data_IF_409482347552
#
_entry.id   IF_409482347552
#
_cell.length_a   1.000
_cell.length_b   1.000
_cell.length_c   1.000
_cell.angle_alpha   90.00
_cell.angle_beta   90.00
_cell.angle_gamma   90.00
#
_symmetry.space_group_name_H-M   'P 1'
#
loop_
_entity.id
_entity.type
_entity.pdbx_description
1 polymer ?
2 non-polymer ?
3 non-polymer ?
4 non-polymer ?
5 non-polymer ?
6 water ?
#
# COMPACT_ATOMS: atom_id res chain seq x y z
N UNK A 1 -29.98 10.62 -8.12
CA UNK A 1 -29.37 11.38 -9.26
C UNK A 1 -28.07 12.11 -8.88
N UNK A 2 -28.13 12.95 -7.82
CA UNK A 2 -26.94 13.59 -7.19
C UNK A 2 -25.93 12.50 -6.96
N UNK A 3 -26.42 11.38 -6.42
CA UNK A 3 -25.60 10.19 -6.20
C UNK A 3 -24.85 9.54 -7.42
N UNK A 4 -25.24 9.87 -8.66
CA UNK A 4 -24.38 9.61 -9.88
C UNK A 4 -23.16 10.55 -10.00
N UNK A 5 -22.94 11.44 -9.04
CA UNK A 5 -21.70 12.18 -8.93
C UNK A 5 -20.82 11.58 -7.84
N UNK A 6 -21.25 10.49 -7.21
CA UNK A 6 -20.39 9.75 -6.28
C UNK A 6 -20.08 8.41 -6.92
N UNK A 7 -18.81 8.09 -6.99
CA UNK A 7 -18.38 6.85 -7.59
C UNK A 7 -17.10 6.38 -6.90
N UNK A 8 -17.10 5.14 -6.44
CA UNK A 8 -15.96 4.62 -5.73
C UNK A 8 -14.94 4.00 -6.71
N UNK A 9 -13.71 4.46 -6.59
CA UNK A 9 -12.52 3.76 -7.06
C UNK A 9 -11.61 3.56 -5.85
N UNK A 10 -11.17 2.32 -5.61
CA UNK A 10 -10.38 2.01 -4.43
C UNK A 10 -8.89 2.22 -4.68
N UNK A 11 -8.23 3.00 -3.83
CA UNK A 11 -6.77 3.14 -3.93
C UNK A 11 -6.06 1.79 -3.77
N UNK A 12 -4.98 1.57 -4.52
CA UNK A 12 -4.24 0.32 -4.42
C UNK A 12 -3.80 0.05 -2.95
N UNK A 13 -3.36 1.11 -2.26
CA UNK A 13 -2.97 1.04 -0.85
C UNK A 13 -4.07 0.68 0.12
N UNK A 14 -5.34 0.79 -0.29
CA UNK A 14 -6.45 0.39 0.56
C UNK A 14 -7.11 -0.88 0.13
N UNK A 15 -6.61 -1.54 -0.91
CA UNK A 15 -7.29 -2.75 -1.40
C UNK A 15 -7.32 -3.87 -0.37
N UNK A 16 -6.30 -3.97 0.46
CA UNK A 16 -6.29 -5.00 1.50
C UNK A 16 -7.51 -4.85 2.43
N UNK A 17 -7.97 -3.63 2.67
CA UNK A 17 -9.14 -3.42 3.52
C UNK A 17 -10.42 -4.07 3.01
N UNK A 18 -10.53 -4.25 1.69
CA UNK A 18 -11.79 -4.73 1.11
C UNK A 18 -11.64 -6.07 0.39
N UNK A 19 -10.41 -6.60 0.38
CA UNK A 19 -10.10 -7.81 -0.37
C UNK A 19 -10.56 -9.11 0.34
N UNK A 20 -10.79 -9.05 1.63
CA UNK A 20 -11.12 -10.23 2.40
C UNK A 20 -12.40 -10.89 1.90
N UNK A 21 -12.44 -12.19 2.10
CA UNK A 21 -13.55 -12.99 1.63
C UNK A 21 -14.32 -13.57 2.80
N UNK A 22 -15.64 -13.73 2.67
CA UNK A 22 -16.40 -14.39 3.72
C UNK A 22 -15.85 -15.80 3.91
N UNK A 23 -15.92 -16.32 5.13
CA UNK A 23 -15.48 -17.70 5.37
C UNK A 23 -16.32 -18.65 4.51
N UNK A 24 -17.61 -18.33 4.36
CA UNK A 24 -18.51 -19.12 3.48
C UNK A 24 -18.15 -18.94 2.02
N UNK A 25 -17.79 -20.05 1.37
CA UNK A 25 -17.42 -20.03 -0.05
C UNK A 25 -18.60 -19.64 -0.95
N UNK A 26 -19.81 -20.09 -0.63
CA UNK A 26 -21.03 -19.66 -1.37
C UNK A 26 -21.32 -18.14 -1.26
N UNK A 27 -21.09 -17.58 -0.08
CA UNK A 27 -21.22 -16.12 0.09
C UNK A 27 -20.08 -15.40 -0.68
N UNK A 28 -18.86 -15.96 -0.68
CA UNK A 28 -17.74 -15.36 -1.46
C UNK A 28 -18.16 -15.28 -2.92
N UNK A 29 -18.65 -16.40 -3.45
CA UNK A 29 -19.11 -16.44 -4.85
C UNK A 29 -20.33 -15.57 -5.17
N UNK A 30 -21.20 -15.35 -4.18
CA UNK A 30 -22.33 -14.43 -4.29
C UNK A 30 -21.90 -12.96 -4.20
N UNK A 31 -20.63 -12.71 -3.94
CA UNK A 31 -20.12 -11.34 -3.82
C UNK A 31 -20.51 -10.62 -2.54
N UNK A 32 -20.74 -11.37 -1.46
CA UNK A 32 -21.04 -10.72 -0.17
C UNK A 32 -19.76 -10.16 0.40
N UNK A 33 -19.85 -9.00 0.99
CA UNK A 33 -18.69 -8.35 1.59
C UNK A 33 -18.50 -8.77 3.05
N UNK A 34 -17.26 -8.81 3.52
CA UNK A 34 -17.00 -9.09 4.93
C UNK A 34 -17.33 -7.85 5.74
N UNK A 35 -17.50 -8.02 7.04
CA UNK A 35 -17.72 -6.88 7.95
C UNK A 35 -16.55 -5.88 7.91
N UNK A 36 -15.33 -6.37 7.85
CA UNK A 36 -14.19 -5.50 7.67
C UNK A 36 -14.30 -4.65 6.42
N UNK A 37 -14.67 -5.27 5.31
CA UNK A 37 -14.76 -4.56 4.02
C UNK A 37 -15.82 -3.47 4.10
N UNK A 38 -16.97 -3.81 4.69
CA UNK A 38 -18.05 -2.84 4.83
C UNK A 38 -17.68 -1.66 5.69
N UNK A 39 -16.95 -1.94 6.76
CA UNK A 39 -16.48 -0.89 7.63
C UNK A 39 -15.52 0.05 6.87
N UNK A 40 -14.63 -0.50 6.06
CA UNK A 40 -13.74 0.33 5.25
C UNK A 40 -14.52 1.16 4.20
N UNK A 41 -15.49 0.55 3.56
CA UNK A 41 -16.28 1.26 2.54
C UNK A 41 -17.10 2.41 3.18
N UNK A 42 -17.55 2.23 4.41
CA UNK A 42 -18.23 3.33 5.12
C UNK A 42 -17.30 4.51 5.35
N UNK A 43 -16.03 4.23 5.65
CA UNK A 43 -15.08 5.32 5.85
C UNK A 43 -14.86 6.08 4.54
N UNK A 44 -14.84 5.33 3.44
CA UNK A 44 -14.69 5.94 2.13
C UNK A 44 -15.93 6.76 1.83
N UNK A 45 -17.13 6.21 2.07
CA UNK A 45 -18.36 6.97 1.85
C UNK A 45 -18.38 8.26 2.69
N UNK A 46 -18.01 8.18 3.97
CA UNK A 46 -18.04 9.37 4.83
C UNK A 46 -16.97 10.41 4.44
N UNK A 47 -15.85 9.96 3.91
CA UNK A 47 -14.91 10.92 3.36
C UNK A 47 -15.50 11.66 2.17
N UNK A 48 -16.06 10.93 1.21
CA UNK A 48 -16.57 11.57 -0.03
C UNK A 48 -17.82 12.42 0.26
N UNK A 49 -18.66 11.98 1.22
CA UNK A 49 -19.87 12.74 1.55
C UNK A 49 -19.53 13.93 2.44
N UNK A 50 -18.65 13.75 3.42
CA UNK A 50 -18.53 14.75 4.48
C UNK A 50 -17.16 15.35 4.62
N UNK A 51 -16.18 14.84 3.86
CA UNK A 51 -14.82 15.33 3.94
C UNK A 51 -14.09 14.86 5.19
N UNK A 52 -14.61 13.85 5.87
CA UNK A 52 -13.97 13.38 7.09
C UNK A 52 -12.97 12.28 6.75
N UNK A 53 -11.72 12.57 7.02
CA UNK A 53 -10.62 11.66 6.73
C UNK A 53 -10.30 10.87 7.98
N UNK A 54 -10.60 9.58 7.92
CA UNK A 54 -10.38 8.67 9.03
C UNK A 54 -8.89 8.56 9.35
N UNK A 55 -8.04 8.35 8.35
CA UNK A 55 -6.60 8.19 8.58
C UNK A 55 -5.86 9.47 8.16
N UNK A 56 -5.52 10.32 9.13
CA UNK A 56 -4.82 11.56 8.88
C UNK A 56 -3.36 11.40 8.37
N UNK A 57 -2.60 10.49 8.96
CA UNK A 57 -1.17 10.47 8.70
C UNK A 57 -0.46 10.97 9.94
N UNK A 58 0.77 10.48 10.13
CA UNK A 58 1.47 10.57 11.42
C UNK A 58 3.00 10.48 11.17
N UNK A 59 3.80 10.42 12.24
CA UNK A 59 5.26 10.37 12.07
C UNK A 59 5.73 9.18 11.19
N UNK A 60 5.05 8.04 11.28
CA UNK A 60 5.41 6.85 10.49
C UNK A 60 5.31 7.11 9.00
N UNK A 61 4.18 7.66 8.57
CA UNK A 61 3.96 7.99 7.16
C UNK A 61 4.78 9.24 6.76
N UNK A 62 4.96 10.21 7.66
CA UNK A 62 5.79 11.35 7.33
C UNK A 62 7.24 10.94 7.10
N UNK A 63 7.76 9.93 7.80
CA UNK A 63 9.14 9.48 7.57
C UNK A 63 9.32 9.02 6.13
N UNK A 64 8.37 8.22 5.66
CA UNK A 64 8.41 7.73 4.26
C UNK A 64 8.36 8.86 3.25
N UNK A 65 7.62 9.90 3.56
CA UNK A 65 7.56 11.05 2.66
C UNK A 65 8.88 11.77 2.62
N UNK A 66 9.47 12.04 3.78
CA UNK A 66 10.76 12.72 3.84
C UNK A 66 11.89 11.95 3.22
N UNK A 67 11.86 10.64 3.30
CA UNK A 67 13.02 9.84 2.88
C UNK A 67 12.77 9.17 1.53
N UNK A 68 11.72 9.61 0.86
CA UNK A 68 11.26 8.97 -0.37
C UNK A 68 12.33 8.94 -1.43
N UNK A 69 13.01 10.07 -1.59
CA UNK A 69 14.09 10.19 -2.57
C UNK A 69 15.25 9.26 -2.24
N UNK A 70 15.76 9.31 -1.01
CA UNK A 70 16.77 8.38 -0.52
C UNK A 70 16.40 6.92 -0.71
N UNK A 71 15.13 6.56 -0.47
CA UNK A 71 14.70 5.18 -0.65
C UNK A 71 14.87 4.77 -2.11
N UNK A 72 14.42 5.63 -3.02
CA UNK A 72 14.47 5.33 -4.45
C UNK A 72 15.91 5.21 -4.93
N UNK A 73 16.80 6.04 -4.39
CA UNK A 73 18.23 5.92 -4.70
C UNK A 73 18.77 4.58 -4.22
N UNK A 74 18.41 4.14 -3.04
CA UNK A 74 18.90 2.83 -2.56
C UNK A 74 18.34 1.66 -3.42
N UNK A 75 17.08 1.80 -3.80
CA UNK A 75 16.45 0.82 -4.71
C UNK A 75 17.23 0.73 -5.99
N UNK A 76 17.67 1.88 -6.50
CA UNK A 76 18.47 1.94 -7.70
C UNK A 76 19.87 1.36 -7.58
N UNK A 77 20.64 1.76 -6.57
CA UNK A 77 22.02 1.25 -6.43
C UNK A 77 22.02 -0.24 -6.12
N UNK A 78 21.03 -0.72 -5.38
CA UNK A 78 20.93 -2.15 -5.09
C UNK A 78 20.82 -2.95 -6.39
N UNK A 79 20.22 -2.35 -7.42
CA UNK A 79 20.01 -3.01 -8.72
C UNK A 79 20.91 -2.51 -9.88
N UNK A 80 21.78 -1.55 -9.63
CA UNK A 80 22.59 -0.98 -10.69
C UNK A 80 21.78 -0.23 -11.73
N UNK A 81 20.63 0.32 -11.33
CA UNK A 81 19.73 1.02 -12.24
C UNK A 81 19.56 2.47 -11.79
N UNK A 82 19.45 3.39 -12.73
CA UNK A 82 19.13 4.80 -12.43
C UNK A 82 17.63 4.89 -12.37
N UNK A 83 17.07 5.01 -11.18
CA UNK A 83 15.61 5.02 -11.00
C UNK A 83 15.10 6.41 -10.60
N UNK A 84 13.89 6.76 -11.03
CA UNK A 84 13.24 8.02 -10.63
C UNK A 84 11.84 7.72 -10.02
N UNK A 85 11.38 8.60 -9.13
CA UNK A 85 10.02 8.54 -8.62
C UNK A 85 9.04 8.68 -9.78
N UNK A 86 8.16 7.69 -9.96
CA UNK A 86 7.00 7.79 -10.86
C UNK A 86 6.04 8.89 -10.37
N UNK A 87 5.54 9.73 -11.28
CA UNK A 87 4.68 10.82 -10.86
C UNK A 87 3.30 10.75 -11.44
N UNK A 88 2.92 9.64 -12.08
CA UNK A 88 1.53 9.55 -12.53
C UNK A 88 0.64 8.65 -11.70
N UNK A 89 -0.58 9.11 -11.52
CA UNK A 89 -1.59 8.32 -10.88
C UNK A 89 -2.36 7.71 -12.02
N UNK A 90 -2.49 6.40 -12.07
CA UNK A 90 -3.33 5.78 -13.07
C UNK A 90 -4.57 5.30 -12.42
N UNK A 91 -5.57 5.02 -13.25
CA UNK A 91 -6.79 4.38 -12.81
C UNK A 91 -7.47 3.63 -13.90
N UNK A 92 -8.33 2.69 -13.50
CA UNK A 92 -9.16 1.99 -14.41
C UNK A 92 -10.56 2.11 -13.85
N UNK A 93 -11.47 1.19 -14.15
CA UNK A 93 -12.81 1.34 -13.66
C UNK A 93 -12.97 0.94 -12.19
N UNK A 94 -11.94 0.36 -11.59
CA UNK A 94 -12.04 -0.20 -10.24
C UNK A 94 -11.15 0.46 -9.20
N UNK A 95 -9.92 0.77 -9.61
CA UNK A 95 -8.88 1.18 -8.70
C UNK A 95 -8.10 2.37 -9.24
N UNK A 96 -7.36 3.01 -8.35
CA UNK A 96 -6.44 4.08 -8.72
C UNK A 96 -5.15 3.78 -7.98
N UNK A 97 -4.04 4.22 -8.54
CA UNK A 97 -2.76 3.97 -7.95
C UNK A 97 -1.69 4.89 -8.48
N UNK A 98 -0.72 5.19 -7.62
CA UNK A 98 0.48 5.88 -7.98
C UNK A 98 1.62 5.09 -7.38
N UNK A 99 2.35 4.34 -8.18
CA UNK A 99 3.46 3.54 -7.71
C UNK A 99 4.67 4.43 -7.49
N UNK A 100 5.67 3.90 -6.79
CA UNK A 100 6.90 4.64 -6.54
C UNK A 100 7.79 4.60 -7.76
N UNK A 101 8.09 3.39 -8.23
CA UNK A 101 9.01 3.18 -9.36
C UNK A 101 8.41 2.22 -10.37
N UNK A 102 8.48 2.61 -11.65
CA UNK A 102 8.06 1.78 -12.77
C UNK A 102 9.29 1.56 -13.63
N UNK A 103 9.62 0.29 -13.91
CA UNK A 103 10.78 -0.06 -14.77
C UNK A 103 10.22 -0.86 -15.97
N UNK A 104 9.85 -0.15 -17.06
CA UNK A 104 9.22 -0.81 -18.20
C UNK A 104 10.16 -1.84 -18.89
N UNK A 105 11.44 -1.52 -18.94
CA UNK A 105 12.52 -2.40 -19.39
C UNK A 105 12.42 -3.82 -18.76
N UNK A 106 11.97 -3.93 -17.50
CA UNK A 106 11.82 -5.25 -16.85
C UNK A 106 10.38 -5.64 -16.48
N UNK A 107 9.38 -4.90 -16.99
CA UNK A 107 7.95 -5.12 -16.65
C UNK A 107 7.82 -5.24 -15.12
N UNK A 108 8.38 -4.25 -14.43
CA UNK A 108 8.63 -4.33 -12.99
C UNK A 108 8.13 -3.08 -12.30
N UNK A 109 7.42 -3.27 -11.17
CA UNK A 109 7.12 -2.20 -10.22
C UNK A 109 8.01 -2.38 -9.00
N UNK A 110 8.57 -1.29 -8.49
CA UNK A 110 9.22 -1.30 -7.20
C UNK A 110 8.49 -0.37 -6.29
N UNK A 111 8.32 -0.79 -5.05
CA UNK A 111 7.74 0.02 -4.01
C UNK A 111 8.67 0.06 -2.77
N UNK A 112 8.94 1.25 -2.27
CA UNK A 112 9.77 1.42 -1.11
C UNK A 112 8.89 1.59 0.15
N UNK A 113 9.23 0.87 1.21
CA UNK A 113 8.55 0.98 2.50
C UNK A 113 9.62 1.36 3.53
N UNK A 114 9.53 2.59 4.05
CA UNK A 114 10.52 3.14 4.98
C UNK A 114 10.13 2.79 6.40
N UNK A 115 10.71 1.74 6.94
CA UNK A 115 10.40 1.31 8.31
C UNK A 115 10.69 2.40 9.36
N UNK A 116 9.86 2.44 10.39
CA UNK A 116 10.08 3.37 11.49
C UNK A 116 11.36 3.09 12.31
N UNK A 117 11.49 1.85 12.77
CA UNK A 117 12.59 1.49 13.64
C UNK A 117 13.00 0.03 13.46
N UNK A 118 14.08 -0.35 14.14
CA UNK A 118 14.64 -1.69 14.06
C UNK A 118 13.57 -2.73 14.39
N UNK A 119 12.77 -2.44 15.40
CA UNK A 119 11.70 -3.33 15.79
C UNK A 119 10.66 -3.63 14.72
N UNK A 120 10.28 -2.61 13.97
CA UNK A 120 9.20 -2.74 13.01
C UNK A 120 9.76 -3.14 11.63
N UNK A 121 11.05 -2.90 11.42
CA UNK A 121 11.68 -3.22 10.14
C UNK A 121 11.88 -4.74 9.98
N UNK A 122 11.44 -5.31 8.85
CA UNK A 122 11.61 -6.74 8.63
C UNK A 122 12.98 -7.13 8.02
N UNK A 123 13.96 -7.29 8.89
CA UNK A 123 15.25 -7.74 8.53
C UNK A 123 15.20 -9.13 7.93
N UNK A 124 14.33 -10.00 8.47
CA UNK A 124 14.41 -11.43 8.19
C UNK A 124 13.48 -11.78 7.06
N UNK A 125 13.85 -12.73 6.21
CA UNK A 125 13.03 -12.95 5.01
C UNK A 125 11.61 -13.42 5.32
N UNK A 126 11.43 -14.34 6.29
CA UNK A 126 10.08 -14.77 6.70
C UNK A 126 9.29 -13.58 7.26
N UNK A 127 9.96 -12.76 8.04
CA UNK A 127 9.38 -11.57 8.63
C UNK A 127 8.88 -10.59 7.58
N UNK A 128 9.67 -10.37 6.54
CA UNK A 128 9.32 -9.48 5.44
C UNK A 128 8.12 -9.99 4.66
N UNK A 129 8.14 -11.28 4.34
CA UNK A 129 7.01 -11.92 3.66
C UNK A 129 5.71 -11.78 4.42
N UNK A 130 5.75 -12.04 5.72
CA UNK A 130 4.58 -11.91 6.56
C UNK A 130 4.16 -10.47 6.65
N UNK A 131 5.11 -9.55 6.78
CA UNK A 131 4.73 -8.14 6.91
C UNK A 131 3.98 -7.68 5.63
N UNK A 132 4.47 -8.10 4.48
CA UNK A 132 3.85 -7.72 3.23
C UNK A 132 2.43 -8.33 3.16
N UNK A 133 2.26 -9.55 3.68
CA UNK A 133 0.95 -10.22 3.70
C UNK A 133 0.04 -9.51 4.69
N UNK A 134 0.51 -9.33 5.93
CA UNK A 134 -0.30 -8.70 6.98
C UNK A 134 -0.69 -7.27 6.61
N UNK A 135 0.22 -6.50 6.03
CA UNK A 135 -0.05 -5.10 5.72
C UNK A 135 -0.86 -4.92 4.42
N UNK A 136 -1.05 -6.00 3.66
CA UNK A 136 -1.72 -5.95 2.39
C UNK A 136 -0.90 -5.44 1.20
N UNK A 137 0.41 -5.36 1.35
CA UNK A 137 1.25 -4.85 0.26
C UNK A 137 1.29 -5.78 -0.90
N UNK A 138 1.14 -7.08 -0.67
CA UNK A 138 1.06 -8.01 -1.79
C UNK A 138 -0.10 -7.64 -2.74
N UNK A 139 -1.26 -7.35 -2.19
CA UNK A 139 -2.45 -7.01 -2.99
C UNK A 139 -2.25 -5.63 -3.64
N UNK A 140 -1.65 -4.71 -2.89
CA UNK A 140 -1.31 -3.40 -3.43
C UNK A 140 -0.46 -3.54 -4.70
N UNK A 141 0.52 -4.46 -4.66
CA UNK A 141 1.42 -4.63 -5.81
C UNK A 141 0.62 -5.20 -6.98
N UNK A 142 -0.37 -6.07 -6.70
CA UNK A 142 -1.16 -6.66 -7.79
C UNK A 142 -1.95 -5.57 -8.49
N UNK A 143 -2.42 -4.60 -7.71
CA UNK A 143 -3.12 -3.45 -8.24
C UNK A 143 -2.21 -2.59 -9.09
N UNK A 144 -0.96 -2.35 -8.66
CA UNK A 144 -0.04 -1.59 -9.52
C UNK A 144 0.34 -2.36 -10.78
N UNK A 145 0.55 -3.67 -10.66
CA UNK A 145 0.93 -4.47 -11.82
C UNK A 145 -0.21 -4.45 -12.86
N UNK A 146 -1.44 -4.42 -12.38
CA UNK A 146 -2.61 -4.34 -13.23
C UNK A 146 -2.62 -3.00 -13.98
N UNK A 147 -2.45 -1.90 -13.23
CA UNK A 147 -2.49 -0.58 -13.81
C UNK A 147 -1.34 -0.28 -14.72
N UNK A 148 -0.19 -0.92 -14.50
CA UNK A 148 1.05 -0.65 -15.26
C UNK A 148 1.46 -1.79 -16.17
N UNK A 149 0.61 -2.80 -16.34
CA UNK A 149 0.87 -3.94 -17.24
C UNK A 149 2.22 -4.59 -16.98
N UNK A 150 2.50 -4.91 -15.71
CA UNK A 150 3.78 -5.49 -15.31
C UNK A 150 3.61 -6.92 -14.86
N UNK A 151 4.71 -7.65 -14.93
CA UNK A 151 4.78 -9.07 -14.58
C UNK A 151 5.26 -9.30 -13.18
N UNK A 152 6.00 -8.36 -12.60
CA UNK A 152 6.46 -8.52 -11.24
C UNK A 152 6.56 -7.22 -10.48
N UNK A 153 6.59 -7.33 -9.16
CA UNK A 153 6.73 -6.22 -8.23
C UNK A 153 7.74 -6.65 -7.18
N UNK A 154 8.51 -5.69 -6.68
CA UNK A 154 9.43 -5.93 -5.62
C UNK A 154 9.22 -4.88 -4.56
N UNK A 155 8.97 -5.33 -3.34
CA UNK A 155 8.73 -4.41 -2.22
C UNK A 155 10.06 -4.32 -1.50
N UNK A 156 10.65 -3.14 -1.52
CA UNK A 156 11.90 -2.85 -0.81
C UNK A 156 11.58 -2.23 0.57
N UNK A 157 11.64 -3.05 1.61
CA UNK A 157 11.58 -2.58 2.98
C UNK A 157 12.97 -2.02 3.29
N UNK A 158 13.01 -0.73 3.68
CA UNK A 158 14.26 -0.02 3.91
C UNK A 158 14.24 0.72 5.24
N UNK A 159 15.31 0.55 6.03
CA UNK A 159 15.47 1.20 7.34
C UNK A 159 16.55 2.24 7.24
N UNK A 160 16.15 3.51 7.37
CA UNK A 160 17.06 4.60 7.52
C UNK A 160 16.88 5.15 8.92
N UNK A 161 17.84 5.92 9.40
CA UNK A 161 17.61 6.65 10.65
C UNK A 161 16.42 7.57 10.55
N UNK A 162 15.70 7.75 11.67
CA UNK A 162 14.55 8.61 11.68
C UNK A 162 15.03 10.06 11.68
N UNK A 163 14.52 10.90 10.76
CA UNK A 163 14.89 12.33 10.76
C UNK A 163 14.56 12.99 12.08
N UNK A 164 15.44 13.83 12.58
CA UNK A 164 15.28 14.46 13.90
C UNK A 164 13.94 15.13 14.12
N UNK A 165 13.42 15.77 13.09
CA UNK A 165 12.19 16.51 13.24
C UNK A 165 10.97 15.59 13.54
N UNK A 166 11.13 14.28 13.41
CA UNK A 166 10.04 13.37 13.64
C UNK A 166 10.16 12.62 14.96
N UNK A 167 11.21 12.87 15.73
CA UNK A 167 11.42 12.16 16.98
C UNK A 167 10.76 12.97 18.10
N UNK A 168 9.64 12.47 18.61
CA UNK A 168 8.89 13.17 19.67
C UNK A 168 9.64 13.14 20.99
N UNK A 169 9.13 13.92 21.94
CA UNK A 169 9.70 14.05 23.28
C UNK A 169 9.92 12.68 23.89
N UNK A 170 9.01 11.75 23.61
CA UNK A 170 9.07 10.43 24.21
C UNK A 170 9.84 9.38 23.41
N UNK A 171 10.21 9.69 22.17
CA UNK A 171 10.93 8.79 21.28
C UNK A 171 12.45 8.85 21.61
N UNK A 172 13.18 7.81 21.20
CA UNK A 172 14.61 7.69 21.49
C UNK A 172 15.49 8.01 20.25
N UNK A 173 16.30 9.06 20.38
CA UNK A 173 17.41 9.34 19.46
C UNK A 173 18.35 8.16 19.37
N UNK A 174 18.64 7.54 20.49
CA UNK A 174 19.58 6.43 20.51
C UNK A 174 19.08 5.27 19.66
N UNK A 175 17.82 4.91 19.86
CA UNK A 175 17.22 3.79 19.12
C UNK A 175 16.90 4.10 17.65
N UNK A 176 16.32 5.27 17.38
CA UNK A 176 15.82 5.62 16.08
C UNK A 176 16.89 6.15 15.09
N UNK A 177 18.05 6.59 15.62
CA UNK A 177 19.18 7.07 14.84
C UNK A 177 20.50 6.30 15.09
N UNK A 178 21.04 6.40 16.31
CA UNK A 178 22.40 5.85 16.58
C UNK A 178 22.54 4.36 16.28
N UNK A 179 21.62 3.56 16.81
CA UNK A 179 21.65 2.12 16.56
C UNK A 179 21.48 1.77 15.09
N UNK A 180 20.77 2.60 14.32
CA UNK A 180 20.51 2.31 12.92
C UNK A 180 21.75 2.60 12.05
N UNK A 181 22.42 3.70 12.36
CA UNK A 181 23.64 4.09 11.68
C UNK A 181 24.82 3.12 11.90
N UNK A 182 24.78 2.32 12.94
CA UNK A 182 25.75 1.26 13.13
C UNK A 182 25.58 0.07 12.22
N UNK A 183 24.42 -0.08 11.57
CA UNK A 183 24.15 -1.28 10.81
C UNK A 183 24.51 -0.95 9.38
N UNK A 184 25.35 -1.76 8.73
CA UNK A 184 25.60 -1.56 7.31
C UNK A 184 24.31 -1.39 6.47
N UNK A 185 24.32 -0.40 5.61
CA UNK A 185 23.19 -0.11 4.79
C UNK A 185 22.71 -1.31 3.98
N UNK A 186 23.62 -2.14 3.48
CA UNK A 186 23.20 -3.33 2.75
C UNK A 186 22.40 -4.31 3.60
N UNK A 187 22.53 -4.29 4.94
CA UNK A 187 21.67 -5.13 5.80
C UNK A 187 20.32 -4.49 6.16
N UNK A 188 20.11 -3.24 5.73
CA UNK A 188 18.89 -2.51 6.08
C UNK A 188 17.90 -2.41 4.92
N UNK A 189 18.10 -3.21 3.87
CA UNK A 189 17.11 -3.35 2.80
C UNK A 189 16.76 -4.82 2.73
N UNK A 190 15.48 -5.14 2.79
CA UNK A 190 15.00 -6.49 2.56
C UNK A 190 13.92 -6.39 1.52
N UNK A 191 14.06 -7.18 0.44
CA UNK A 191 13.17 -7.11 -0.72
C UNK A 191 12.27 -8.35 -0.80
N UNK A 192 10.97 -8.17 -1.06
CA UNK A 192 10.04 -9.28 -1.27
C UNK A 192 9.52 -9.19 -2.71
N UNK A 193 9.61 -10.29 -3.46
CA UNK A 193 9.26 -10.31 -4.87
C UNK A 193 7.85 -10.87 -4.96
N UNK A 194 6.94 -10.15 -5.61
CA UNK A 194 5.57 -10.61 -5.80
C UNK A 194 5.35 -10.84 -7.31
N UNK A 195 4.95 -12.07 -7.69
CA UNK A 195 4.65 -12.37 -9.08
C UNK A 195 3.22 -11.88 -9.40
N UNK A 196 3.00 -11.38 -10.61
CA UNK A 196 1.64 -11.03 -11.08
C UNK A 196 0.77 -12.25 -10.95
N UNK A 197 -0.44 -12.11 -10.46
CA UNK A 197 -1.32 -13.26 -10.31
C UNK A 197 -2.67 -12.84 -10.79
N UNK A 198 -2.99 -13.22 -12.05
CA UNK A 198 -4.24 -12.81 -12.72
C UNK A 198 -5.51 -13.27 -12.01
N UNK A 199 -5.45 -14.39 -11.30
CA UNK A 199 -6.59 -14.80 -10.45
C UNK A 199 -6.80 -13.83 -9.29
N UNK A 200 -5.71 -13.33 -8.73
CA UNK A 200 -5.79 -12.30 -7.70
C UNK A 200 -6.31 -10.97 -8.26
N UNK A 201 -5.91 -10.62 -9.49
CA UNK A 201 -6.39 -9.40 -10.10
C UNK A 201 -7.91 -9.53 -10.33
N UNK A 202 -8.36 -10.69 -10.78
CA UNK A 202 -9.79 -10.97 -10.90
C UNK A 202 -10.52 -10.87 -9.57
N UNK A 203 -9.92 -11.36 -8.51
CA UNK A 203 -10.45 -11.19 -7.14
C UNK A 203 -10.57 -9.70 -6.76
N UNK A 204 -9.54 -8.89 -7.04
CA UNK A 204 -9.61 -7.43 -6.82
C UNK A 204 -10.86 -6.88 -7.55
N UNK A 205 -11.03 -7.22 -8.83
CA UNK A 205 -12.20 -6.80 -9.59
C UNK A 205 -13.52 -7.15 -8.90
N UNK A 206 -13.67 -8.40 -8.47
CA UNK A 206 -14.90 -8.88 -7.86
C UNK A 206 -15.18 -8.14 -6.56
N UNK A 207 -14.18 -8.09 -5.69
CA UNK A 207 -14.31 -7.43 -4.41
C UNK A 207 -14.58 -5.91 -4.54
N UNK A 208 -13.88 -5.24 -5.46
CA UNK A 208 -14.10 -3.82 -5.65
C UNK A 208 -15.53 -3.57 -6.21
N UNK A 209 -15.96 -4.43 -7.12
CA UNK A 209 -17.27 -4.30 -7.69
C UNK A 209 -18.37 -4.46 -6.63
N UNK A 210 -18.20 -5.40 -5.71
CA UNK A 210 -19.14 -5.55 -4.62
C UNK A 210 -19.05 -4.30 -3.69
N UNK A 211 -17.85 -3.82 -3.43
CA UNK A 211 -17.66 -2.59 -2.64
C UNK A 211 -18.35 -1.38 -3.25
N UNK A 212 -18.29 -1.24 -4.57
CA UNK A 212 -18.91 -0.08 -5.25
C UNK A 212 -20.44 -0.13 -5.13
N UNK A 213 -21.02 -1.34 -5.22
CA UNK A 213 -22.45 -1.47 -5.04
C UNK A 213 -22.84 -1.11 -3.62
N UNK A 214 -22.11 -1.59 -2.63
CA UNK A 214 -22.39 -1.23 -1.24
C UNK A 214 -22.24 0.28 -1.02
N UNK A 215 -21.14 0.83 -1.49
CA UNK A 215 -20.92 2.29 -1.45
C UNK A 215 -22.11 3.07 -2.03
N UNK A 216 -22.60 2.68 -3.21
CA UNK A 216 -23.71 3.38 -3.84
C UNK A 216 -24.99 3.38 -2.95
N UNK A 217 -25.20 2.27 -2.29
CA UNK A 217 -26.29 2.12 -1.35
C UNK A 217 -26.09 3.08 -0.18
N UNK A 218 -24.84 3.24 0.29
CA UNK A 218 -24.59 4.14 1.40
C UNK A 218 -24.87 5.58 0.95
N UNK A 219 -24.39 5.96 -0.23
CA UNK A 219 -24.62 7.29 -0.79
C UNK A 219 -26.12 7.59 -0.90
N UNK A 220 -26.90 6.62 -1.36
CA UNK A 220 -28.33 6.79 -1.50
C UNK A 220 -29.06 7.04 -0.20
N UNK A 221 -28.58 6.48 0.90
CA UNK A 221 -29.18 6.78 2.18
C UNK A 221 -29.00 8.25 2.59
N UNK A 222 -27.95 8.90 2.11
CA UNK A 222 -27.67 10.27 2.49
C UNK A 222 -28.12 11.20 1.37
N UNK A 223 -29.16 10.84 0.64
CA UNK A 223 -29.56 11.61 -0.58
C UNK A 223 -31.05 11.50 -0.60
X LIG B 1 5.96 3.18 -0.97
X LIG C 1 -2.09 4.10 -4.25
X LIG D 1 7.31 0.44 10.13
X LIG E 1 3.07 1.37 13.34
X LIG E 1 2.84 1.56 11.96
X LIG E 1 4.58 1.36 13.58
X LIG E 1 5.25 1.02 12.39
X LIG E 1 4.97 0.40 14.71
X LIG E 1 6.08 0.92 15.41
X LIG F 1 -16.75 20.10 2.09
X LIG F 1 -15.76 20.80 2.88
X LIG F 1 -16.73 18.63 2.48
X LIG F 1 -17.36 17.81 1.50
X LIG F 1 -16.55 17.55 0.34
X LIG F 1 -16.28 16.04 0.19
X LIG F 1 -14.88 15.73 0.26
X LIG G 1 -1.31 -0.93 2.71
X LIG G 1 -1.47 -1.76 1.55
X LIG G 1 -0.96 0.54 2.57
X LIG G 1 0.17 0.82 1.73
X LIG G 1 0.83 2.09 1.95
X LIG G 1 2.31 1.82 1.78
X LIG G 1 3.12 2.13 2.94
#
# INVERSE_FOLDING_TARGET
>A
GMNNLYHLKVRCSSLHKIIGEPKSKADKEAGKLTDTAKSAVREMAKFDLFGYNAFEGNKYTQKGNELEEQAIKLSGVTRGLALKKNTERRENEFITGECDIYVPSRKLIIDTKCSWDIGSHPFFTDEAQEKAKKAGYDIQMQGYMWLWDCDQAQIDFVLFPTPLNLISAYDSDFKLIDLVEQIPQIRRITTVIIQRDNELIDKIKERVSAAQKYYDQLISEMS
>B hetero
1 NA NA
>C hetero
1 CL CL
>D hetero
1 CL CL
>E hetero
1 GOL C1 O1 C2 O2 C3 O3
>F hetero
1 PEG C1 O1 C2 O2 C3 C4 O4
>G hetero
1 PEG C1 O1 C2 O2 C3 C4 O4
#
